data_IF_620957526591
#
_entry.id   IF_620957526591
#
_cell.length_a   1.000
_cell.length_b   1.000
_cell.length_c   1.000
_cell.angle_alpha   90.00
_cell.angle_beta   90.00
_cell.angle_gamma   90.00
#
_symmetry.space_group_name_H-M   'P 1'
#
loop_
_entity.id
_entity.type
_entity.pdbx_description
1 polymer ?
#
# COMPACT_ATOMS: atom_id res chain seq x y z
N UNK A 1 22.93 -1.57 10.92
CA UNK A 1 22.45 -1.61 12.56
C UNK A 1 23.90 -1.27 12.75
N UNK A 2 24.38 -0.65 13.79
CA UNK A 2 25.52 0.33 13.74
C UNK A 2 25.54 0.36 15.79
N UNK A 3 26.91 -0.51 16.25
CA UNK A 3 26.29 -0.10 17.91
C UNK A 3 27.32 0.97 18.06
N UNK A 4 26.80 1.78 18.84
CA UNK A 4 27.65 3.35 18.91
C UNK A 4 28.59 3.21 19.54
N UNK A 5 29.22 2.33 20.39
CA UNK A 5 29.68 2.47 22.01
C UNK A 5 30.96 1.65 21.56
N UNK A 6 30.93 1.06 20.10
CA UNK A 6 32.08 0.10 19.22
C UNK A 6 32.03 0.63 18.10
N UNK A 7 31.21 1.41 17.55
CA UNK A 7 31.31 1.35 15.92
C UNK A 7 31.21 0.42 14.77
N UNK A 8 30.80 -1.13 15.90
CA UNK A 8 30.55 -2.11 14.85
C UNK A 8 29.09 -2.23 14.06
N UNK A 9 29.17 -2.43 12.92
CA UNK A 9 28.35 -2.33 11.73
C UNK A 9 27.28 -4.31 11.59
N UNK A 10 26.22 -4.03 11.26
CA UNK A 10 25.49 -5.63 11.07
C UNK A 10 24.59 -4.95 9.99
N UNK A 11 24.64 -5.17 8.84
CA UNK A 11 23.53 -5.30 8.03
C UNK A 11 22.34 -6.52 8.58
N UNK A 12 20.53 -5.92 8.78
CA UNK A 12 20.10 -7.05 8.94
C UNK A 12 18.97 -6.86 7.82
N UNK A 13 18.80 -8.09 7.25
CA UNK A 13 17.58 -8.07 6.39
C UNK A 13 16.31 -8.88 6.85
N UNK A 14 15.44 -8.91 5.94
CA UNK A 14 14.08 -9.60 6.50
C UNK A 14 14.39 -10.84 6.39
N UNK A 15 13.57 -11.57 7.50
CA UNK A 15 14.33 -12.92 7.60
C UNK A 15 15.03 -13.61 8.89
N UNK A 16 15.96 -12.31 9.21
CA UNK A 16 17.21 -12.75 9.82
C UNK A 16 16.49 -12.80 11.83
N UNK A 17 17.07 -13.40 12.55
CA UNK A 17 16.72 -13.46 13.91
C UNK A 17 16.88 -12.15 14.69
N UNK A 18 16.10 -11.78 14.87
CA UNK A 18 16.40 -10.44 15.99
C UNK A 18 15.84 -11.07 17.25
N UNK A 19 16.81 -10.14 18.40
CA UNK A 19 16.87 -10.50 19.80
C UNK A 19 15.08 -9.87 20.05
N UNK A 20 14.70 -10.46 21.01
CA UNK A 20 13.40 -9.90 21.68
C UNK A 20 13.09 -8.79 21.71
N UNK A 21 14.23 -8.22 22.56
CA UNK A 21 14.18 -6.48 22.76
C UNK A 21 14.38 -6.14 21.81
N UNK A 22 14.90 -6.28 20.64
CA UNK A 22 14.92 -5.19 19.14
C UNK A 22 13.55 -5.24 18.73
N UNK A 23 13.10 -6.20 18.36
CA UNK A 23 11.44 -6.39 17.53
C UNK A 23 10.37 -5.38 17.54
N UNK A 24 10.49 -4.94 18.69
CA UNK A 24 9.31 -4.08 18.68
C UNK A 24 9.87 -2.43 18.12
N UNK A 25 10.76 -2.04 18.55
CA UNK A 25 11.27 -1.16 18.25
C UNK A 25 12.09 -0.88 16.61
N UNK A 26 12.96 -1.98 16.65
CA UNK A 26 12.69 -2.27 14.42
C UNK A 26 11.91 -2.16 14.32
N UNK A 27 10.79 -2.81 14.69
CA UNK A 27 9.14 -3.21 13.96
C UNK A 27 8.65 -1.38 13.23
N UNK A 28 8.90 -0.99 14.89
CA UNK A 28 8.02 0.58 14.39
C UNK A 28 8.96 1.48 13.56
N UNK A 29 10.21 1.37 13.46
CA UNK A 29 11.51 1.77 13.04
C UNK A 29 10.95 1.50 11.50
N UNK A 30 10.63 0.12 11.11
CA UNK A 30 10.25 -0.01 9.93
C UNK A 30 9.11 0.12 9.46
N UNK A 31 7.82 0.07 10.10
CA UNK A 31 6.81 0.71 10.29
C UNK A 31 6.94 2.26 9.41
N UNK A 32 7.48 2.97 10.24
CA UNK A 32 7.61 4.70 9.90
C UNK A 32 8.24 4.89 8.99
N UNK A 33 9.29 3.69 8.22
CA UNK A 33 10.68 3.89 7.45
C UNK A 33 11.62 4.92 7.58
N UNK A 34 11.43 5.15 9.35
CA UNK A 34 12.52 6.16 10.00
C UNK A 34 13.43 5.37 10.73
N UNK A 35 14.63 5.93 10.30
CA UNK A 35 16.07 5.22 11.19
C UNK A 35 15.63 5.74 12.77
N UNK A 36 16.60 5.11 13.45
CA UNK A 36 16.21 5.68 15.22
C UNK A 36 16.94 4.75 15.96
N UNK A 37 17.31 5.44 16.99
CA UNK A 37 18.11 5.05 18.16
C UNK A 37 17.20 3.94 18.49
N UNK A 38 18.07 2.55 19.29
CA UNK A 38 17.19 1.63 20.26
C UNK A 38 18.52 1.78 21.00
N UNK A 39 17.65 1.94 22.38
CA UNK A 39 18.43 1.73 23.68
C UNK A 39 18.31 0.34 24.46
N UNK A 40 19.29 -0.57 24.44
CA UNK A 40 19.33 -1.76 24.74
C UNK A 40 20.06 -1.66 26.67
N UNK A 41 19.32 -2.65 27.65
CA UNK A 41 19.97 -2.63 29.12
C UNK A 41 21.59 -2.59 28.94
N UNK A 42 21.90 -2.89 27.99
CA UNK A 42 23.99 -2.39 27.86
C UNK A 42 24.46 -1.54 26.85
N UNK A 43 23.58 -1.22 25.93
CA UNK A 43 23.89 -0.65 24.48
C UNK A 43 23.20 -0.01 23.70
N UNK A 44 23.49 1.49 23.36
CA UNK A 44 22.82 1.79 22.18
C UNK A 44 23.24 1.75 20.24
N UNK A 45 21.99 1.15 20.14
CA UNK A 45 21.90 1.02 18.75
C UNK A 45 21.72 1.79 17.85
N UNK A 46 22.06 2.09 16.78
CA UNK A 46 22.06 3.18 15.62
C UNK A 46 21.33 2.30 14.24
N UNK A 47 19.83 1.98 14.17
CA UNK A 47 19.13 1.22 12.82
C UNK A 47 19.08 2.48 12.01
N UNK A 48 19.73 1.91 10.78
CA UNK A 48 20.27 2.62 9.90
C UNK A 48 18.96 1.80 8.49
N UNK A 49 17.76 2.50 8.50
CA UNK A 49 16.58 2.00 7.68
C UNK A 49 16.74 2.55 6.18
N UNK A 50 16.58 1.23 5.29
CA UNK A 50 16.84 1.10 3.56
C UNK A 50 15.94 0.31 3.37
N UNK A 51 14.70 1.10 3.50
CA UNK A 51 13.22 0.31 2.12
C UNK A 51 13.57 1.04 1.16
N UNK A 52 13.04 0.19 0.25
CA UNK A 52 12.31 0.26 -1.39
C UNK A 52 11.29 1.27 -1.22
N UNK A 53 11.11 2.07 -2.32
CA UNK A 53 10.00 2.97 -2.61
C UNK A 53 8.99 2.19 -2.58
N UNK A 54 7.46 2.65 -1.78
CA UNK A 54 6.41 2.48 -1.81
C UNK A 54 5.75 1.94 -2.59
N UNK A 55 5.13 0.62 -3.40
CA UNK A 55 4.90 0.68 -4.62
C UNK A 55 2.97 0.92 -4.83
N UNK A 56 2.98 1.93 -5.27
CA UNK A 56 1.02 2.36 -5.71
C UNK A 56 0.65 1.56 -7.12
N UNK A 57 -0.43 0.99 -6.54
CA UNK A 57 -0.98 0.58 -8.22
C UNK A 57 -2.59 1.15 -8.08
N UNK A 58 -2.22 1.55 -9.37
CA UNK A 58 -4.00 2.55 -9.46
C UNK A 58 -4.53 1.50 -10.26
N UNK A 59 -6.03 0.80 -10.23
CA UNK A 59 -6.52 0.44 -11.01
C UNK A 59 -7.90 1.52 -11.75
N UNK A 60 -7.43 1.68 -12.94
CA UNK A 60 -8.69 2.28 -14.21
C UNK A 60 -7.72 3.63 -14.21
N UNK A 61 -7.37 4.17 -15.05
CA UNK A 61 -6.96 5.43 -15.54
C UNK A 61 -7.45 6.26 -15.60
N UNK A 62 -8.34 6.56 -14.70
CA UNK A 62 -9.72 7.90 -14.81
C UNK A 62 -9.16 9.19 -15.09
N UNK A 63 -10.04 10.02 -14.79
CA UNK A 63 -9.94 11.97 -14.69
C UNK A 63 -8.91 11.73 -13.20
N UNK A 64 -9.21 11.65 -12.42
CA UNK A 64 -8.76 11.19 -10.77
C UNK A 64 -7.14 10.49 -10.91
N UNK A 65 -7.46 9.64 -11.75
CA UNK A 65 -5.85 9.31 -11.49
C UNK A 65 -4.88 10.22 -12.12
N UNK A 66 -4.88 11.16 -13.12
CA UNK A 66 -4.22 12.03 -14.16
C UNK A 66 -4.17 12.69 -12.52
N UNK A 67 -4.28 13.62 -11.95
CA UNK A 67 -3.92 14.30 -11.11
C UNK A 67 -3.18 13.72 -9.52
N UNK A 68 -3.79 12.44 -9.55
CA UNK A 68 -3.28 11.71 -8.28
C UNK A 68 -1.61 10.98 -8.52
N UNK A 69 -1.01 10.31 -9.70
CA UNK A 69 -0.33 9.92 -10.43
C UNK A 69 1.17 10.87 -10.16
N UNK A 70 1.18 12.50 -10.34
CA UNK A 70 1.97 13.21 -10.28
C UNK A 70 2.47 13.49 -8.99
N UNK A 71 1.07 13.40 -7.98
CA UNK A 71 1.38 13.67 -6.51
C UNK A 71 1.88 12.56 -5.92
N UNK A 72 1.60 11.50 -6.64
CA UNK A 72 2.27 10.37 -5.41
C UNK A 72 3.31 10.02 -6.17
N UNK A 73 3.50 10.42 -6.91
CA UNK A 73 5.35 10.24 -7.59
C UNK A 73 6.31 11.21 -6.72
N UNK A 74 5.63 12.57 -6.78
CA UNK A 74 6.24 13.51 -6.11
C UNK A 74 6.23 12.77 -4.11
N UNK A 75 5.66 12.35 -3.90
CA UNK A 75 5.69 11.78 -2.29
C UNK A 75 6.70 10.90 -2.21
N UNK A 76 7.42 10.21 -3.14
CA UNK A 76 8.15 9.00 -3.25
C UNK A 76 7.70 7.70 -3.72
N UNK A 77 6.59 7.58 -4.20
CA UNK A 77 5.53 6.48 -4.47
C UNK A 77 6.01 5.98 -5.92
N UNK A 78 6.61 4.06 -6.12
CA UNK A 78 6.45 4.14 -7.64
C UNK A 78 5.02 3.42 -7.97
N UNK A 79 4.43 4.35 -9.01
CA UNK A 79 3.59 4.26 -9.28
C UNK A 79 3.45 3.21 -10.38
N UNK A 80 2.43 2.16 -10.41
CA UNK A 80 1.96 1.54 -11.87
C UNK A 80 0.46 1.78 -12.12
N UNK A 81 0.01 1.90 -13.37
CA UNK A 81 -1.25 2.20 -13.79
C UNK A 81 -1.91 1.05 -14.37
N UNK A 82 -2.77 0.25 -13.85
CA UNK A 82 -3.85 -0.81 -14.90
C UNK A 82 -5.18 -0.64 -15.52
N UNK A 83 -4.93 -0.43 -16.75
CA UNK A 83 -6.37 -0.32 -17.51
C UNK A 83 -6.14 -1.12 -18.05
N UNK A 84 -7.53 -2.07 -18.63
CA UNK A 84 -7.42 -2.68 -19.71
C UNK A 84 -8.03 -2.21 -20.82
N UNK A 85 -8.74 -1.06 -20.71
CA UNK A 85 -9.15 -0.39 -22.08
C UNK A 85 -8.23 1.24 -22.11
N UNK A 86 -7.57 0.44 -23.29
CA UNK A 86 -6.78 0.95 -24.31
C UNK A 86 -6.81 2.86 -24.28
N UNK A 87 -7.88 3.13 -24.62
CA UNK A 87 -8.40 4.09 -24.82
C UNK A 87 -7.91 5.49 -23.54
N UNK A 88 -7.93 4.89 -22.34
CA UNK A 88 -7.72 5.47 -20.81
C UNK A 88 -5.91 5.47 -20.68
N UNK A 89 -5.76 3.87 -20.90
CA UNK A 89 -4.20 3.83 -20.57
C UNK A 89 -3.49 4.30 -21.63
N UNK A 90 -3.34 5.87 -21.69
CA UNK A 90 -2.11 6.32 -22.66
C UNK A 90 -1.11 6.79 -22.28
N UNK A 91 -0.10 7.16 -22.89
CA UNK A 91 1.36 7.65 -22.31
C UNK A 91 1.01 9.16 -22.36
N UNK A 92 0.58 9.32 -23.12
CA UNK A 92 -0.03 10.95 -23.47
C UNK A 92 -0.75 11.54 -22.05
N UNK A 93 -1.53 10.63 -21.33
CA UNK A 93 -1.94 10.81 -20.48
C UNK A 93 -1.34 10.52 -18.98
N UNK A 94 -0.43 9.85 -18.98
CA UNK A 94 0.72 9.28 -17.87
C UNK A 94 2.02 8.95 -18.70
N UNK A 95 2.54 10.20 -18.85
CA UNK A 95 4.01 10.28 -19.62
C UNK A 95 5.12 9.67 -18.30
N UNK A 96 5.53 9.68 -16.86
CA UNK A 96 6.17 9.20 -16.18
C UNK A 96 5.61 8.45 -14.74
N UNK A 97 4.72 7.30 -15.04
CA UNK A 97 4.57 5.96 -14.94
C UNK A 97 4.26 4.72 -15.41
N UNK A 98 4.50 3.77 -14.53
CA UNK A 98 4.45 2.58 -15.44
C UNK A 98 2.82 2.05 -15.47
N UNK A 99 3.04 2.17 -17.03
CA UNK A 99 1.27 1.71 -17.79
C UNK A 99 1.03 0.28 -18.23
N UNK A 100 0.19 0.03 -17.84
CA UNK A 100 -0.33 -1.60 -18.20
C UNK A 100 -1.44 -1.48 -19.16
N UNK A 101 -1.94 -1.86 -19.68
CA UNK A 101 -2.72 -1.75 -20.90
C UNK A 101 -3.74 -3.20 -21.08
N UNK A 102 -3.40 -4.20 -19.75
CA UNK A 102 -3.92 -5.35 -19.74
C UNK A 102 -5.17 -5.76 -18.26
N UNK A 103 -5.34 -6.33 -18.41
CA UNK A 103 -6.30 -6.76 -17.18
C UNK A 103 -5.51 -7.72 -15.53
N UNK A 104 -5.97 -6.98 -14.50
CA UNK A 104 -4.97 -6.65 -13.05
C UNK A 104 -4.57 -8.54 -12.73
N UNK A 105 -5.75 -9.26 -13.04
CA UNK A 105 -5.28 -11.01 -12.70
C UNK A 105 -4.16 -11.56 -13.71
N UNK A 106 -4.01 -11.04 -14.68
CA UNK A 106 -2.57 -11.16 -15.97
C UNK A 106 -1.39 -10.22 -15.23
N UNK A 107 -1.40 -9.07 -14.88
CA UNK A 107 -0.16 -8.08 -14.65
C UNK A 107 -0.14 -9.07 -13.11
N UNK A 108 -0.89 -9.52 -12.41
CA UNK A 108 -0.49 -9.88 -10.68
C UNK A 108 0.19 -11.44 -11.05
N UNK A 109 -0.45 -12.27 -12.11
CA UNK A 109 0.76 -13.24 -12.23
C UNK A 109 2.31 -13.13 -12.15
N UNK A 110 1.95 -11.95 -12.91
CA UNK A 110 3.72 -11.70 -13.53
C UNK A 110 4.27 -10.92 -12.24
N UNK A 111 3.55 -9.68 -11.77
CA UNK A 111 4.02 -8.90 -11.17
C UNK A 111 3.59 -8.82 -9.60
N UNK A 112 3.55 -9.57 -9.13
CA UNK A 112 2.49 -10.23 -7.62
C UNK A 112 2.95 -9.13 -6.98
N UNK A 113 1.68 -8.60 -6.02
CA UNK A 113 1.27 -7.40 -5.39
C UNK A 113 2.08 -7.96 -3.70
N UNK A 114 2.65 -7.63 -3.47
CA UNK A 114 3.53 -7.47 -2.13
C UNK A 114 2.93 -6.75 -0.49
N UNK A 115 3.34 -6.69 0.72
CA UNK A 115 2.37 -6.28 1.51
C UNK A 115 3.30 -4.83 1.58
N UNK A 116 3.68 -4.02 1.01
CA UNK A 116 4.31 -2.86 0.56
C UNK A 116 4.11 -2.08 -0.30
N UNK A 117 2.76 -2.44 -0.53
CA UNK A 117 2.26 -1.92 -1.86
C UNK A 117 0.67 -1.49 -1.61
N UNK A 118 0.55 -0.29 -1.46
CA UNK A 118 -1.17 0.52 -1.83
C UNK A 118 -1.57 -0.12 -3.19
N UNK A 119 -3.12 -0.58 -3.17
CA UNK A 119 -4.08 -0.47 -3.91
C UNK A 119 -5.23 0.66 -4.40
N UNK A 120 -5.18 1.50 -5.27
CA UNK A 120 -6.27 1.91 -5.31
C UNK A 120 -7.33 2.00 -6.53
N UNK A 121 -8.41 1.43 -6.30
CA UNK A 121 -9.46 0.79 -7.10
C UNK A 121 -10.07 2.34 -8.01
N UNK A 122 -10.15 2.46 -9.01
CA UNK A 122 -11.08 3.86 -9.61
C UNK A 122 -11.14 3.49 -10.76
N UNK A 123 -11.98 2.37 -11.33
CA UNK A 123 -11.90 1.88 -13.04
C UNK A 123 -13.39 2.34 -13.12
N UNK A 124 -14.48 2.04 -11.91
CA UNK A 124 -16.22 1.92 -11.59
C UNK A 124 -16.88 0.66 -12.27
N UNK A 125 -15.70 0.02 -12.85
CA UNK A 125 -16.18 -1.68 -13.12
C UNK A 125 -15.70 -2.39 -12.46
N UNK A 126 -16.64 -3.42 -12.12
CA UNK A 126 -16.54 -4.63 -11.09
C UNK A 126 -15.58 -5.54 -11.91
N UNK A 127 -15.89 -5.58 -13.13
CA UNK A 127 -15.47 -6.79 -13.85
C UNK A 127 -13.43 -6.66 -13.90
N UNK A 128 -13.24 -5.28 -13.77
CA UNK A 128 -11.53 -5.13 -13.76
C UNK A 128 -11.48 -4.68 -11.69
N UNK A 129 -12.41 -3.82 -11.13
CA UNK A 129 -12.14 -3.53 -9.64
C UNK A 129 -11.68 -4.60 -8.81
N UNK A 130 -12.73 -6.08 -9.39
CA UNK A 130 -13.02 -7.29 -8.26
C UNK A 130 -11.56 -7.79 -7.88
N UNK A 131 -11.52 -8.05 -9.05
CA UNK A 131 -10.52 -9.14 -9.08
C UNK A 131 -8.89 -8.59 -8.62
N UNK A 132 -9.12 -6.77 -8.84
CA UNK A 132 -7.81 -6.16 -7.98
C UNK A 132 -7.89 -6.45 -6.68
N UNK A 133 -9.16 -6.01 -5.98
CA UNK A 133 -9.39 -5.98 -4.12
C UNK A 133 -9.12 -7.25 -4.15
N UNK A 134 -9.10 -8.43 -4.57
CA UNK A 134 -9.38 -9.56 -4.08
C UNK A 134 -8.02 -10.27 -3.94
N UNK A 135 -6.90 -10.08 -4.84
CA UNK A 135 -5.32 -9.67 -5.15
C UNK A 135 -5.09 -9.14 -3.83
N UNK A 136 -5.00 -7.81 -3.61
CA UNK A 136 -4.82 -6.77 -2.83
C UNK A 136 -5.01 -7.23 -1.23
N UNK A 137 -5.98 -7.83 -1.13
CA UNK A 137 -6.52 -8.56 0.27
C UNK A 137 -6.00 -9.73 0.58
N UNK A 138 -5.23 -10.70 -0.74
CA UNK A 138 -5.20 -11.84 -0.28
C UNK A 138 -3.25 -11.60 -0.24
N UNK A 139 -2.51 -10.56 -1.06
CA UNK A 139 -1.10 -9.83 -0.58
C UNK A 139 -0.86 -8.93 0.72
N UNK A 140 -1.80 -8.89 0.99
CA UNK A 140 -1.83 -7.87 2.58
C UNK A 140 -1.25 -6.51 2.12
N UNK A 141 -1.69 -6.41 1.37
CA UNK A 141 -1.29 -4.81 0.78
C UNK A 141 -1.74 -3.83 1.35
N UNK A 142 -0.75 -2.89 2.73
CA UNK A 142 -1.21 -1.61 3.41
C UNK A 142 -2.14 -0.89 3.52
N UNK A 143 -2.62 -0.61 2.40
CA UNK A 143 -3.48 0.07 1.62
C UNK A 143 -4.36 -0.85 0.73
N UNK A 144 -5.83 -0.79 0.61
CA UNK A 144 -7.12 -1.22 -0.34
C UNK A 144 -7.89 -0.23 0.23
N UNK A 145 -8.18 0.72 -1.19
CA UNK A 145 -9.17 1.71 -0.92
C UNK A 145 -9.80 2.08 -2.68
N UNK A 146 -11.51 2.01 -2.20
CA UNK A 146 -12.08 1.92 -3.37
C UNK A 146 -12.80 3.14 -3.88
N UNK A 147 -12.78 3.79 -5.28
CA UNK A 147 -13.67 4.69 -4.79
C UNK A 147 -15.00 4.65 -5.24
N UNK A 148 -15.76 5.16 -4.63
CA UNK A 148 -17.21 5.30 -5.03
C UNK A 148 -17.78 6.10 -3.91
N UNK A 149 -19.10 5.88 -3.61
CA UNK A 149 -20.23 6.59 -2.80
C UNK A 149 -20.42 5.72 -1.90
N UNK A 150 -20.73 5.63 -0.40
CA UNK A 150 -21.28 4.61 0.52
C UNK A 150 -21.83 3.61 -0.08
N UNK A 151 -22.98 3.80 -1.13
CA UNK A 151 -23.94 3.36 -1.67
C UNK A 151 -23.22 2.12 -2.19
N UNK A 152 -22.28 2.39 -3.52
CA UNK A 152 -21.66 1.88 -4.53
C UNK A 152 -20.95 0.89 -3.84
N UNK A 153 -19.96 1.32 -2.13
CA UNK A 153 -19.27 0.52 -1.74
C UNK A 153 -19.73 -1.04 -1.03
N UNK A 154 -21.05 -0.43 -0.24
CA UNK A 154 -21.77 -1.35 -0.14
C UNK A 154 -22.28 -3.00 -0.78
N UNK A 155 -22.99 -2.17 -2.05
CA UNK A 155 -22.87 -3.06 -3.09
C UNK A 155 -21.50 -3.86 -3.96
N UNK A 156 -20.81 -3.27 -3.49
CA UNK A 156 -19.35 -3.54 -3.97
C UNK A 156 -19.14 -5.28 -2.69
N UNK A 157 -18.89 -4.26 -1.75
CA UNK A 157 -18.97 -5.63 -0.47
C UNK A 157 -19.79 -6.51 -0.82
N UNK A 158 -21.38 -6.67 -0.74
CA UNK A 158 -22.13 -7.63 -1.51
C UNK A 158 -21.54 -8.46 -1.92
N UNK A 159 -21.27 -7.95 -3.26
CA UNK A 159 -20.93 -8.72 -4.80
C UNK A 159 -19.72 -9.63 -4.16
N UNK A 160 -19.00 -8.94 -3.53
CA UNK A 160 -17.24 -9.86 -3.08
C UNK A 160 -17.78 -10.62 -1.84
N UNK A 161 -18.59 -10.76 -1.50
CA UNK A 161 -18.95 -11.50 -0.27
C UNK A 161 -19.65 -12.73 -0.83
N UNK A 162 -20.47 -12.35 -2.00
CA UNK A 162 -21.13 -13.48 -3.02
C UNK A 162 -20.31 -14.49 -3.72
N UNK A 163 -18.76 -13.97 -3.92
CA UNK A 163 -17.45 -14.70 -4.20
C UNK A 163 -17.27 -15.36 -3.03
N UNK A 164 -17.50 -15.34 -2.11
CA UNK A 164 -17.15 -16.36 -1.12
C UNK A 164 -15.90 -15.69 -0.05
N UNK A 165 -15.72 -14.28 -0.41
CA UNK A 165 -14.62 -13.80 0.25
C UNK A 165 -15.17 -13.34 1.85
N UNK A 166 -13.87 -13.36 2.70
CA UNK A 166 -14.47 -13.33 4.38
C UNK A 166 -14.80 -11.79 4.84
N UNK A 167 -15.79 -11.44 5.35
CA UNK A 167 -16.11 -9.90 5.61
C UNK A 167 -14.86 -9.67 6.54
N UNK A 168 -14.78 -10.51 7.22
CA UNK A 168 -13.42 -9.53 7.83
C UNK A 168 -12.23 -8.91 6.88
N UNK A 169 -12.14 -9.55 6.31
CA UNK A 169 -11.11 -9.05 5.13
C UNK A 169 -11.42 -8.04 4.11
N UNK A 170 -13.18 -8.44 3.72
CA UNK A 170 -13.57 -7.13 3.33
C UNK A 170 -13.26 -5.89 4.03
N UNK A 171 -13.40 -6.03 5.26
CA UNK A 171 -13.27 -4.61 6.38
C UNK A 171 -12.22 -3.68 6.35
N UNK A 172 -10.96 -4.27 5.15
CA UNK A 172 -9.73 -3.53 5.11
C UNK A 172 -10.35 -2.69 4.33
N UNK A 173 -11.18 -2.88 3.21
CA UNK A 173 -11.34 -2.27 1.78
C UNK A 173 -12.11 -0.68 2.13
N UNK A 174 -11.13 0.16 2.20
CA UNK A 174 -12.23 1.65 2.46
C UNK A 174 -12.55 2.21 1.41
N UNK A 175 -13.80 2.41 1.43
CA UNK A 175 -14.67 3.06 0.32
C UNK A 175 -15.59 3.91 1.49
N UNK A 176 -16.09 5.03 1.14
CA UNK A 176 -15.39 5.77 -0.06
C UNK A 176 -13.71 6.11 -0.08
N UNK A 177 -12.89 5.90 -0.56
CA UNK A 177 -11.46 6.34 -0.65
C UNK A 177 -10.83 7.33 -0.14
N UNK A 178 -10.04 7.51 0.56
CA UNK A 178 -9.43 8.69 1.23
C UNK A 178 -10.06 9.13 2.28
N UNK A 179 -9.38 9.86 3.18
CA UNK A 179 -10.10 11.36 4.20
C UNK A 179 -10.75 11.83 3.56
N UNK A 180 -12.21 11.80 4.64
CA UNK A 180 -12.93 12.53 4.68
C UNK A 180 -12.58 14.46 4.48
N UNK A 181 -12.37 15.22 3.99
CA UNK A 181 -12.04 15.77 4.07
C UNK A 181 -12.91 17.35 3.05
N UNK A 182 -14.15 16.53 2.74
CA UNK A 182 -15.10 17.29 2.19
C UNK A 182 -14.82 17.59 0.33
N UNK A 183 -14.03 17.05 0.09
CA UNK A 183 -13.47 16.82 -1.53
C UNK A 183 -14.55 16.97 -2.71
N UNK A 184 -14.20 17.54 -3.00
CA UNK A 184 -15.66 18.15 -4.29
C UNK A 184 -14.76 17.63 -5.83
N UNK A 185 -13.84 18.15 -5.97
CA UNK A 185 -13.06 18.11 -7.38
C UNK A 185 -11.99 16.96 -7.07
N UNK A 186 -11.71 16.86 -8.16
CA UNK A 186 -10.02 15.64 -8.85
C UNK A 186 -9.55 15.98 -7.99
N UNK A 187 -8.42 16.80 -8.20
CA UNK A 187 -7.59 17.71 -7.04
C UNK A 187 -7.49 17.45 -5.72
N UNK A 188 -8.45 18.05 -4.94
CA UNK A 188 -9.10 17.61 -3.64
C UNK A 188 -9.10 15.95 -3.38
N UNK A 189 -9.92 15.49 -4.47
CA UNK A 189 -10.26 14.20 -3.87
C UNK A 189 -8.94 13.20 -4.28
N UNK A 190 -8.00 13.63 -5.12
CA UNK A 190 -6.28 13.15 -4.97
C UNK A 190 -5.45 13.51 -3.88
N UNK A 191 -5.64 14.80 -3.34
CA UNK A 191 -5.17 15.31 -1.68
C UNK A 191 -5.49 13.67 -0.66
N UNK A 192 -6.83 13.88 -0.44
CA UNK A 192 -7.46 12.94 0.47
C UNK A 192 -7.14 11.92 0.43
N UNK A 193 -7.14 11.16 -0.80
CA UNK A 193 -6.54 9.81 -1.16
C UNK A 193 -4.72 9.57 -0.85
N UNK A 194 -4.30 10.66 -1.48
CA UNK A 194 -2.31 10.92 -0.67
C UNK A 194 -2.42 10.92 0.34
N UNK A 195 -2.98 11.78 1.32
CA UNK A 195 -3.13 11.94 2.50
C UNK A 195 -3.25 10.62 3.48
N UNK A 196 -4.26 10.03 2.62
CA UNK A 196 -4.41 8.51 3.27
C UNK A 196 -3.54 7.61 3.13
N UNK A 197 -3.08 7.41 1.86
CA UNK A 197 -1.85 6.42 1.71
C UNK A 197 -1.28 6.34 2.77
N UNK A 198 -0.08 8.20 2.68
CA UNK A 198 0.93 8.49 3.36
C UNK A 198 0.37 8.03 5.22
N UNK A 199 -1.02 8.34 5.86
CA UNK A 199 -1.29 7.84 6.89
C UNK A 199 -1.24 6.17 7.08
N UNK A 200 -1.70 5.55 6.32
CA UNK A 200 -1.54 4.30 6.01
C UNK A 200 -0.13 3.56 5.98
N UNK A 201 0.14 4.20 5.36
CA UNK A 201 1.97 3.61 5.44
C UNK A 201 2.50 3.98 6.60
N UNK A 202 2.50 5.26 7.55
CA UNK A 202 3.41 6.26 8.89
C UNK A 202 2.60 5.46 10.01
N UNK A 203 1.35 5.25 10.32
CA UNK A 203 0.52 5.43 10.89
C UNK A 203 -0.74 3.50 10.70
N UNK A 204 0.16 2.24 10.90
CA UNK A 204 -1.00 1.23 10.74
C UNK A 204 -2.20 1.00 11.55
N UNK A 205 -1.91 0.98 12.65
CA UNK A 205 -3.11 1.43 13.58
C UNK A 205 -4.13 2.16 13.57
N UNK A 206 -4.06 2.99 12.69
CA UNK A 206 -4.66 3.99 12.58
C UNK A 206 -5.77 3.56 11.05
N UNK A 207 -5.68 2.27 10.54
CA UNK A 207 -6.38 1.77 9.30
C UNK A 207 -7.63 1.22 9.89
N UNK A 208 -8.50 1.41 9.18
CA UNK A 208 -10.28 0.91 9.40
C UNK A 208 -9.94 -0.82 10.10
N UNK A 209 -9.12 -1.39 9.91
CA UNK A 209 -8.61 -2.83 10.41
C UNK A 209 -8.44 -2.88 11.32
N UNK A 210 -8.14 -1.95 12.47
CA UNK A 210 -7.72 -1.57 13.62
C UNK A 210 -7.47 -3.27 14.49
N UNK A 211 -6.74 -4.31 14.54
CA UNK A 211 -7.35 -5.73 15.20
C UNK A 211 -5.85 -6.79 14.98
N UNK A 212 -5.46 -6.63 13.31
CA UNK A 212 -4.23 -7.47 13.23
C UNK A 212 -3.14 -6.90 13.21
N UNK A 213 -2.09 -7.07 14.12
CA UNK A 213 -0.85 -6.81 14.17
C UNK A 213 -0.45 -7.39 12.35
N UNK A 214 0.31 -6.78 11.66
CA UNK A 214 1.61 -6.74 10.48
C UNK A 214 1.30 -8.55 10.90
N UNK A 215 1.41 -9.83 10.23
CA UNK A 215 2.11 -11.11 10.22
C UNK A 215 3.76 -10.50 10.68
N UNK A 216 3.84 -10.91 12.02
CA UNK A 216 5.46 -10.51 11.97
C UNK A 216 5.97 -11.84 11.20
N UNK A 217 7.16 -10.93 10.65
CA UNK A 217 7.68 -11.45 9.08
C UNK A 217 7.35 -13.04 8.82
N UNK A 218 7.00 -13.68 8.45
CA UNK A 218 7.01 -15.44 8.24
C UNK A 218 7.27 -15.40 7.00
N UNK A 219 8.09 -15.39 6.04
CA UNK A 219 9.09 -16.10 5.21
C UNK A 219 9.29 -15.89 4.03
N UNK A 220 8.43 -15.12 3.37
CA UNK A 220 8.00 -14.53 1.65
C UNK A 220 8.12 -13.26 1.35
N UNK A 221 9.30 -12.25 1.40
CA UNK A 221 9.45 -11.27 0.65
C UNK A 221 10.76 -11.12 0.84
N UNK A 222 11.64 -11.47 -0.38
CA UNK A 222 12.95 -11.11 -0.73
C UNK A 222 12.98 -9.64 -1.09
N UNK A 223 13.79 -8.70 -0.78
CA UNK A 223 14.52 -7.89 -1.24
C UNK A 223 15.71 -7.29 -0.82
N UNK A 224 16.80 -7.18 -1.55
CA UNK A 224 18.23 -7.50 -1.92
C UNK A 224 18.93 -6.38 -1.03
#
# INVERSE_FOLDING_TARGET
>A
MTDLDTGANRLIRNGNELPASFRSTIGQSFARGVSSLVETDNKTLFCNMHLPSPRFVIIGAVHIAQVLVPMALMVGYEVEIIDPRTAFATRQRFPDSTLYAEWPQDIFAAHPLVPYTAVAVMSHDPKIDDAALIAALQARCFYVGALGSHKSHAKRLQRLEAMGMDPAKLARIEGPIGLAIGATNPAEIAVSILARLVQSLRQPDVSPAAGMKRPTFDDSVLVL
#
